data_IF_321017404982
#
_entry.id   IF_321017404982
#
_cell.length_a   1.000
_cell.length_b   1.000
_cell.length_c   1.000
_cell.angle_alpha   90.00
_cell.angle_beta   90.00
_cell.angle_gamma   90.00
#
_symmetry.space_group_name_H-M   'P 1'
#
loop_
_entity.id
_entity.type
_entity.pdbx_description
1 polymer ?
#
# COMPACT_ATOMS: atom_id res chain seq x y z
N UNK A 1 25.93 -15.58 21.62
CA UNK A 1 25.41 -15.38 19.96
C UNK A 1 24.11 -15.55 19.90
N UNK A 2 23.92 -16.75 20.86
CA UNK A 2 22.54 -16.97 21.13
C UNK A 2 21.42 -15.78 20.99
N UNK A 3 19.91 -15.31 20.35
CA UNK A 3 19.41 -14.13 20.14
C UNK A 3 19.57 -12.48 19.36
N UNK A 4 20.92 -12.75 19.08
CA UNK A 4 21.32 -11.29 17.76
C UNK A 4 20.95 -11.58 16.80
N UNK A 5 20.79 -13.01 16.08
CA UNK A 5 20.59 -12.86 14.86
C UNK A 5 18.97 -13.12 14.48
N UNK A 6 17.94 -12.63 13.74
CA UNK A 6 17.03 -12.76 13.29
C UNK A 6 16.96 -14.60 12.84
N UNK A 7 15.50 -15.15 13.62
CA UNK A 7 15.24 -16.31 12.17
C UNK A 7 14.84 -16.05 11.53
N UNK A 8 15.66 -16.98 9.81
CA UNK A 8 15.48 -16.89 8.56
C UNK A 8 14.11 -17.26 8.13
N UNK A 9 13.32 -16.24 7.28
CA UNK A 9 12.36 -16.17 6.75
C UNK A 9 12.34 -17.01 5.43
N UNK A 10 11.44 -18.86 5.52
CA UNK A 10 11.96 -19.06 4.15
C UNK A 10 11.67 -18.16 2.84
N UNK A 11 11.99 -18.56 1.54
CA UNK A 11 11.58 -17.57 0.65
C UNK A 11 11.73 -18.56 -0.31
N UNK A 12 11.11 -18.32 -1.83
CA UNK A 12 11.38 -18.92 -3.11
C UNK A 12 12.85 -19.19 -3.50
N UNK A 13 13.34 -19.82 -4.18
CA UNK A 13 14.63 -19.72 -5.25
C UNK A 13 14.66 -18.55 -5.87
N UNK A 14 15.32 -17.24 -6.28
CA UNK A 14 15.43 -16.40 -6.53
C UNK A 14 14.98 -16.43 -8.28
N UNK A 15 15.52 -17.70 -8.83
CA UNK A 15 15.47 -17.73 -10.31
C UNK A 15 13.95 -18.57 -10.52
N UNK A 16 13.66 -19.30 -9.60
CA UNK A 16 12.03 -20.38 -10.01
C UNK A 16 11.33 -18.86 -9.11
N UNK A 17 11.14 -17.90 -8.06
CA UNK A 17 10.02 -16.99 -8.34
C UNK A 17 9.82 -15.97 -9.55
N UNK A 18 11.11 -15.44 -10.09
CA UNK A 18 11.29 -14.97 -11.44
C UNK A 18 10.77 -15.09 -12.12
N UNK A 19 9.76 -16.69 -12.23
CA UNK A 19 9.06 -17.34 -13.54
C UNK A 19 7.48 -17.24 -13.28
N UNK A 20 7.28 -17.16 -12.10
CA UNK A 20 5.48 -17.28 -11.50
C UNK A 20 5.08 -16.48 -10.55
N UNK A 21 3.78 -16.45 -10.24
CA UNK A 21 3.18 -15.53 -9.52
C UNK A 21 2.91 -15.71 -7.86
N UNK A 22 3.38 -16.68 -8.32
CA UNK A 22 3.31 -17.64 -6.74
C UNK A 22 4.16 -16.68 -5.54
N UNK A 23 2.89 -16.53 -3.92
CA UNK A 23 3.81 -15.43 -3.12
C UNK A 23 5.36 -16.00 -3.08
N UNK A 24 6.36 -14.71 -2.76
CA UNK A 24 7.70 -15.20 -2.68
C UNK A 24 8.23 -15.62 -1.41
N UNK A 25 7.97 -15.22 -0.45
CA UNK A 25 8.23 -15.56 1.31
C UNK A 25 6.81 -16.45 1.50
N UNK A 26 7.25 -17.31 2.43
CA UNK A 26 6.50 -18.99 2.73
C UNK A 26 6.10 -18.07 3.97
N UNK A 27 6.52 -17.07 4.66
CA UNK A 27 6.71 -16.62 6.34
C UNK A 27 6.83 -17.70 7.09
N UNK A 28 7.03 -17.60 8.71
CA UNK A 28 6.66 -18.48 9.77
C UNK A 28 5.99 -19.63 10.03
N UNK A 29 6.66 -21.02 10.60
CA UNK A 29 5.98 -21.68 11.21
C UNK A 29 5.47 -21.55 12.73
N UNK A 30 5.20 -22.50 13.49
CA UNK A 30 4.65 -22.08 14.63
C UNK A 30 6.29 -22.04 15.19
N UNK A 31 7.33 -23.03 15.44
CA UNK A 31 8.74 -23.06 15.77
C UNK A 31 9.23 -22.22 15.77
N UNK A 32 9.40 -21.58 14.23
CA UNK A 32 9.99 -20.47 13.69
C UNK A 32 9.36 -19.34 14.21
N UNK A 33 8.39 -19.35 14.83
CA UNK A 33 7.95 -18.04 14.95
C UNK A 33 7.94 -17.94 16.47
N UNK A 34 7.66 -18.89 17.49
CA UNK A 34 8.30 -18.93 18.90
C UNK A 34 9.38 -19.00 18.94
N UNK A 35 10.44 -19.25 18.80
CA UNK A 35 11.75 -19.00 18.55
C UNK A 35 12.14 -17.64 17.92
N UNK A 36 12.11 -16.72 16.94
CA UNK A 36 11.70 -15.54 17.11
C UNK A 36 11.00 -14.65 17.93
N UNK A 37 9.97 -14.88 18.25
CA UNK A 37 9.16 -14.13 19.23
C UNK A 37 9.97 -14.28 20.78
N UNK A 38 10.87 -15.30 20.73
CA UNK A 38 11.84 -15.16 22.55
C UNK A 38 12.72 -14.70 22.20
N UNK A 39 13.30 -14.25 21.22
CA UNK A 39 14.33 -12.76 20.71
C UNK A 39 13.78 -11.35 21.83
N UNK A 40 12.52 -11.36 21.93
CA UNK A 40 11.81 -9.97 22.43
C UNK A 40 12.06 -9.91 23.76
N UNK A 41 12.58 -8.46 23.97
CA UNK A 41 12.95 -8.75 25.27
C UNK A 41 11.74 -7.60 26.47
N UNK A 42 10.67 -7.35 25.80
CA UNK A 42 9.24 -7.48 26.43
C UNK A 42 9.76 -5.72 27.23
N UNK A 43 10.18 -4.65 26.53
CA UNK A 43 10.54 -3.57 27.02
C UNK A 43 9.32 -2.96 28.05
N UNK A 44 9.46 -2.39 28.41
CA UNK A 44 8.59 -1.62 29.45
C UNK A 44 7.80 -0.30 28.94
N UNK A 45 9.29 0.99 27.92
CA UNK A 45 8.89 1.29 26.85
C UNK A 45 9.34 1.18 25.78
N UNK A 46 8.58 0.33 25.35
CA UNK A 46 8.68 0.11 23.67
C UNK A 46 8.95 0.75 22.78
N UNK A 47 9.84 1.06 22.49
CA UNK A 47 10.15 2.09 21.12
C UNK A 47 9.10 1.60 19.72
N UNK A 48 9.27 0.42 19.49
CA UNK A 48 8.86 -0.26 18.46
C UNK A 48 7.21 0.31 18.40
N UNK A 49 6.59 0.00 19.60
CA UNK A 49 4.90 0.38 19.77
C UNK A 49 4.76 1.88 18.78
N UNK A 50 5.48 3.05 19.16
CA UNK A 50 5.90 4.34 18.89
C UNK A 50 6.28 4.10 17.36
N UNK A 51 6.81 3.33 16.69
CA UNK A 51 7.20 3.73 15.30
C UNK A 51 6.07 2.68 14.86
N UNK A 52 5.10 2.03 15.45
CA UNK A 52 3.74 1.59 14.67
C UNK A 52 2.93 2.75 14.56
N UNK A 53 1.93 3.27 13.01
CA UNK A 53 1.19 4.49 13.09
C UNK A 53 -0.08 4.11 13.51
N UNK A 54 -0.67 2.53 13.50
CA UNK A 54 -1.41 2.22 14.53
C UNK A 54 -1.92 1.94 15.96
N UNK A 55 -0.58 2.26 16.48
CA UNK A 55 0.20 2.03 17.78
C UNK A 55 -0.55 0.32 18.21
N UNK A 56 0.33 -0.24 17.89
CA UNK A 56 -0.68 -2.01 17.52
C UNK A 56 0.64 -2.02 19.37
N UNK A 57 -0.39 -2.80 20.14
CA UNK A 57 0.99 -3.61 21.57
C UNK A 57 1.46 -4.59 21.19
N UNK A 58 2.78 -4.25 20.74
CA UNK A 58 4.51 -5.38 20.13
C UNK A 58 4.53 -5.87 21.12
N UNK A 59 4.58 -5.96 22.10
CA UNK A 59 5.20 -6.37 23.46
C UNK A 59 4.19 -7.31 23.76
N UNK A 60 2.93 -6.84 23.39
CA UNK A 60 1.90 -8.10 24.56
C UNK A 60 1.45 -9.25 23.39
N UNK A 61 1.80 -8.91 22.07
CA UNK A 61 1.31 -10.22 21.17
C UNK A 61 2.09 -10.56 20.95
N UNK A 62 3.18 -10.65 20.79
CA UNK A 62 5.02 -11.36 20.83
C UNK A 62 4.99 -12.14 21.90
N UNK A 63 4.56 -11.59 23.00
CA UNK A 63 4.22 -12.25 24.53
C UNK A 63 3.37 -13.99 24.32
N UNK A 64 2.17 -13.53 24.25
CA UNK A 64 1.55 -14.60 23.32
C UNK A 64 1.68 -15.73 22.48
N UNK A 65 2.69 -15.31 21.62
CA UNK A 65 3.53 -16.08 20.44
C UNK A 65 4.31 -16.90 21.10
N UNK A 66 5.11 -16.32 22.16
CA UNK A 66 6.35 -17.05 23.00
C UNK A 66 4.82 -18.16 23.57
N UNK A 67 4.33 -17.91 24.08
CA UNK A 67 3.67 -18.79 24.76
C UNK A 67 2.48 -19.60 23.83
N UNK A 68 2.52 -19.58 23.12
CA UNK A 68 1.63 -20.26 21.74
C UNK A 68 0.20 -20.13 22.03
N UNK A 69 -0.05 -18.85 22.25
CA UNK A 69 -1.55 -18.70 22.23
C UNK A 69 -1.67 -17.17 20.96
N UNK A 70 -1.63 -18.27 20.13
CA UNK A 70 -1.94 -17.34 18.86
C UNK A 70 -3.49 -16.59 18.52
N UNK A 71 -4.40 -16.97 19.17
CA UNK A 71 -5.68 -16.59 19.17
C UNK A 71 -5.23 -15.58 19.61
N UNK A 72 -4.92 -15.27 21.05
CA UNK A 72 -4.93 -13.90 22.19
C UNK A 72 -4.11 -13.31 21.36
N UNK A 73 -3.10 -13.44 20.80
CA UNK A 73 -1.91 -12.87 20.02
C UNK A 73 -2.99 -12.18 18.47
N UNK A 74 -3.78 -12.74 18.17
CA UNK A 74 -4.75 -12.24 17.17
C UNK A 74 -5.15 -11.21 17.53
N UNK A 75 -5.93 -11.31 18.58
CA UNK A 75 -7.01 -10.47 19.44
C UNK A 75 -6.48 -8.91 19.72
N UNK A 76 -5.04 -9.26 20.63
CA UNK A 76 -4.30 -7.73 20.70
C UNK A 76 -3.89 -7.32 19.50
N UNK A 77 -3.58 -8.17 18.51
CA UNK A 77 -3.21 -7.11 17.19
C UNK A 77 -4.55 -6.78 16.85
N UNK A 78 -5.93 -7.44 16.35
CA UNK A 78 -6.77 -6.80 16.03
C UNK A 78 -7.74 -5.58 16.67
N UNK A 79 -7.24 -5.47 17.68
CA UNK A 79 -7.36 -4.19 18.67
C UNK A 79 -7.10 -2.94 17.73
N UNK A 80 -5.69 -2.76 17.47
CA UNK A 80 -5.15 -1.53 16.74
C UNK A 80 -5.24 -1.73 14.88
N UNK A 81 -4.99 -3.14 14.49
CA UNK A 81 -4.96 -3.22 13.25
C UNK A 81 -5.73 -4.07 12.41
N UNK A 82 -6.85 -3.78 11.45
CA UNK A 82 -7.81 -3.86 11.04
C UNK A 82 -7.63 -4.72 9.83
N UNK A 83 -6.00 -4.91 9.09
CA UNK A 83 -5.16 -5.24 8.25
C UNK A 83 -3.91 -6.19 8.43
N UNK A 84 -4.17 -6.86 9.38
CA UNK A 84 -2.62 -7.59 10.00
C UNK A 84 -2.20 -8.57 9.36
N UNK A 85 -2.63 -9.44 8.31
CA UNK A 85 -2.13 -10.24 7.38
C UNK A 85 -1.72 -9.40 5.84
N UNK A 86 -2.24 -8.22 5.91
CA UNK A 86 -1.76 -6.90 4.97
C UNK A 86 -0.31 -5.99 5.49
N UNK A 87 -0.10 -5.95 6.69
CA UNK A 87 0.46 -5.06 7.24
C UNK A 87 1.91 -6.40 7.40
N UNK A 88 1.83 -7.72 7.89
CA UNK A 88 2.68 -8.55 8.20
C UNK A 88 3.43 -8.44 6.72
N UNK A 89 3.11 -8.36 6.07
CA UNK A 89 3.90 -8.49 4.57
C UNK A 89 4.23 -6.84 3.57
N UNK A 90 3.49 -6.10 3.81
CA UNK A 90 3.81 -4.87 2.76
C UNK A 90 4.05 -3.68 3.59
N UNK A 91 4.44 -3.80 5.06
CA UNK A 91 4.39 -2.54 5.78
C UNK A 91 6.30 -2.56 5.78
N UNK A 92 6.70 -1.15 5.56
CA UNK A 92 8.19 -0.78 5.87
C UNK A 92 8.79 -0.31 7.60
N UNK A 93 8.55 -2.18 8.09
CA UNK A 93 8.76 -2.54 9.06
C UNK A 93 10.68 -1.63 9.42
N UNK A 94 11.32 -1.84 8.60
CA UNK A 94 12.71 -2.33 8.79
C UNK A 94 12.86 -0.03 9.08
N UNK A 95 12.31 0.76 8.62
CA UNK A 95 12.16 2.43 9.29
C UNK A 95 10.81 2.50 9.89
N UNK A 96 10.00 1.58 10.53
CA UNK A 96 9.25 1.81 11.50
C UNK A 96 9.37 0.92 12.64
N UNK A 97 8.43 -0.03 13.34
CA UNK A 97 8.65 -0.80 14.33
C UNK A 97 9.77 -1.43 14.44
N UNK A 98 10.34 -2.29 13.55
CA UNK A 98 12.02 -2.93 13.35
C UNK A 98 12.31 -2.04 13.61
N UNK A 99 12.68 -0.53 12.90
CA UNK A 99 13.51 0.31 12.91
C UNK A 99 13.69 1.07 14.35
N UNK A 100 12.73 0.82 15.35
CA UNK A 100 12.60 1.34 16.81
C UNK A 100 13.06 -0.28 17.57
N UNK A 101 13.14 -1.21 17.42
CA UNK A 101 13.36 -2.22 18.40
C UNK A 101 15.34 -1.98 18.78
N UNK A 102 15.14 -2.53 20.09
CA UNK A 102 16.41 -2.00 20.95
C UNK A 102 17.53 -3.57 19.94
N UNK A 103 16.48 -4.20 20.16
CA UNK A 103 17.44 -5.20 19.48
C UNK A 103 18.38 -4.88 18.48
N UNK A 104 17.98 -4.27 17.34
CA UNK A 104 18.96 -3.79 16.33
C UNK A 104 20.29 -2.90 16.67
N UNK A 105 20.10 -2.47 17.69
CA UNK A 105 21.41 -1.75 18.91
C UNK A 105 22.72 -2.99 17.87
N UNK A 106 22.67 -4.20 18.82
CA UNK A 106 23.55 -5.01 18.83
C UNK A 106 23.72 -6.55 18.25
N UNK A 107 22.15 -6.30 17.22
CA UNK A 107 22.55 -7.06 16.23
C UNK A 107 20.87 -6.97 15.49
N UNK A 108 20.11 -8.10 14.88
CA UNK A 108 19.32 -8.06 14.57
C UNK A 108 17.53 -7.29 15.18
N UNK A 109 17.20 -6.31 14.72
CA UNK A 109 15.86 -6.25 15.10
C UNK A 109 15.14 -7.54 15.16
N UNK A 110 13.56 -7.33 16.25
CA UNK A 110 13.01 -8.46 16.54
C UNK A 110 11.82 -8.50 14.65
N UNK A 111 12.07 -9.81 14.52
CA UNK A 111 11.04 -9.55 12.71
C UNK A 111 9.72 -9.81 13.27
N UNK A 112 9.35 -8.46 13.14
CA UNK A 112 8.39 -8.05 14.07
C UNK A 112 6.59 -8.33 12.75
N UNK A 113 7.10 -7.89 11.60
CA UNK A 113 5.79 -8.21 10.64
C UNK A 113 5.77 -9.21 10.22
N UNK A 114 6.60 -10.00 10.44
CA UNK A 114 6.86 -11.65 9.96
C UNK A 114 6.46 -12.56 11.15
N UNK A 115 6.11 -11.90 12.16
CA UNK A 115 5.50 -12.51 13.67
C UNK A 115 3.84 -11.85 13.11
N UNK A 116 3.43 -10.58 13.25
CA UNK A 116 2.44 -10.03 12.61
C UNK A 116 1.73 -10.97 11.81
N UNK A 117 2.55 -11.01 10.59
CA UNK A 117 1.83 -11.95 9.42
C UNK A 117 1.28 -13.44 9.85
N UNK A 118 2.79 -14.16 10.55
CA UNK A 118 2.37 -15.58 11.35
C UNK A 118 0.91 -15.35 12.06
N UNK A 119 0.64 -14.25 13.13
CA UNK A 119 -0.31 -14.92 13.75
C UNK A 119 -1.51 -14.74 13.25
N UNK A 120 -1.53 -13.21 12.03
CA UNK A 120 -2.92 -13.25 11.12
C UNK A 120 -2.80 -14.44 10.08
N UNK A 121 -2.36 -15.19 9.74
CA UNK A 121 -2.34 -16.53 8.60
C UNK A 121 -2.64 -17.69 9.87
N UNK A 122 -1.95 -17.95 10.89
CA UNK A 122 -2.72 -18.77 11.58
C UNK A 122 -4.49 -18.45 11.99
N UNK A 123 -4.88 -17.08 12.64
CA UNK A 123 -6.04 -16.88 12.72
C UNK A 123 -6.98 -17.06 11.51
N UNK A 124 -6.42 -16.91 10.16
CA UNK A 124 -7.33 -17.06 9.44
C UNK A 124 -7.41 -18.65 9.25
N UNK A 125 -6.27 -19.53 9.14
CA UNK A 125 -6.18 -20.83 8.67
C UNK A 125 -7.21 -21.39 9.93
N UNK A 126 -7.29 -21.23 11.04
CA UNK A 126 -8.20 -20.93 12.15
C UNK A 126 -9.79 -20.97 12.24
N UNK A 127 -9.94 -19.92 11.37
CA UNK A 127 -11.26 -19.65 11.43
C UNK A 127 -12.05 -18.37 12.26
N UNK A 128 -10.35 -17.78 12.94
CA UNK A 128 -10.92 -17.07 14.02
C UNK A 128 -11.27 -15.32 13.66
N UNK A 129 -12.19 -14.98 13.94
CA UNK A 129 -12.80 -13.24 13.68
C UNK A 129 -12.83 -12.48 14.16
N UNK A 130 -12.29 -10.99 13.71
CA UNK A 130 -12.48 -10.32 14.91
C UNK A 130 -14.01 -10.06 15.55
N UNK A 131 -13.77 -9.30 16.69
CA UNK A 131 -15.13 -9.68 17.92
C UNK A 131 -15.58 -8.59 16.82
N UNK A 132 -16.86 -8.34 17.20
CA UNK A 132 -18.06 -7.57 16.49
C UNK A 132 -19.22 -6.88 17.98
N UNK A 133 -19.26 -5.51 17.79
CA UNK A 133 -19.93 -4.91 18.56
C UNK A 133 -21.54 -5.68 18.73
N UNK A 134 -21.97 -5.71 20.29
CA UNK A 134 -22.92 -6.24 20.70
C UNK A 134 -24.15 -5.43 20.12
N UNK A 135 -24.27 -4.47 19.98
CA UNK A 135 -25.37 -3.30 19.59
C UNK A 135 -25.55 -2.34 18.89
N UNK A 136 -26.11 -1.65 17.78
CA UNK A 136 -25.72 -0.85 16.92
C UNK A 136 -26.37 0.53 17.81
N UNK A 137 -25.75 1.77 17.73
CA UNK A 137 -25.79 2.79 18.46
C UNK A 137 -26.67 3.45 17.76
N UNK A 138 -27.17 3.58 16.51
CA UNK A 138 -28.57 3.88 15.61
C UNK A 138 -27.81 5.19 14.78
N UNK A 139 -26.75 5.12 14.97
CA UNK A 139 -25.89 6.10 13.61
C UNK A 139 -25.43 5.47 12.33
N UNK A 140 -25.61 6.02 10.89
CA UNK A 140 -25.07 5.80 9.82
C UNK A 140 -24.41 6.47 9.67
N UNK A 141 -23.31 5.64 9.00
CA UNK A 141 -21.78 6.11 8.66
C UNK A 141 -21.11 6.02 6.99
N UNK A 142 -21.24 6.47 6.25
CA UNK A 142 -20.80 6.10 4.84
C UNK A 142 -19.38 6.18 4.66
N UNK A 143 -18.72 5.61 3.97
CA UNK A 143 -17.21 5.42 3.85
C UNK A 143 -16.76 5.53 2.46
N UNK A 144 -16.17 5.74 1.44
CA UNK A 144 -15.93 6.51 0.49
C UNK A 144 -14.42 5.42 0.00
N UNK A 145 -14.35 4.31 -0.73
CA UNK A 145 -13.56 3.94 -1.05
C UNK A 145 -12.80 2.96 0.41
N UNK A 146 -12.75 1.65 -0.52
CA UNK A 146 -12.49 -0.11 0.16
C UNK A 146 -10.93 0.11 0.29
N UNK A 147 -10.00 0.77 -0.20
CA UNK A 147 -8.59 0.80 0.61
C UNK A 147 -8.36 0.78 1.87
N UNK A 148 -7.22 0.97 2.01
CA UNK A 148 -7.04 0.81 3.43
C UNK A 148 -7.31 1.65 4.79
N UNK A 149 -7.67 2.76 3.81
CA UNK A 149 -8.05 4.07 4.88
C UNK A 149 -9.19 3.94 5.68
N UNK A 150 -10.12 3.44 4.24
CA UNK A 150 -11.44 3.23 4.42
C UNK A 150 -11.97 1.74 5.21
N UNK A 151 -10.98 0.78 4.80
CA UNK A 151 -11.56 -0.51 5.76
C UNK A 151 -11.06 -0.47 6.91
N UNK A 152 -9.97 0.13 7.29
CA UNK A 152 -10.23 0.60 8.79
C UNK A 152 -10.84 1.35 9.09
N UNK A 153 -11.21 2.73 8.88
CA UNK A 153 -12.31 3.60 9.07
C UNK A 153 -13.64 2.92 9.72
N UNK A 154 -13.85 1.89 8.83
CA UNK A 154 -15.04 0.99 8.39
C UNK A 154 -15.36 0.12 9.69
N UNK A 155 -14.09 -0.49 10.16
CA UNK A 155 -13.98 -1.40 10.85
C UNK A 155 -14.06 -0.83 12.75
N UNK A 156 -13.53 0.07 12.99
CA UNK A 156 -13.15 0.44 13.80
C UNK A 156 -14.54 1.70 14.36
N UNK A 157 -15.48 1.88 13.29
CA UNK A 157 -16.72 2.45 13.95
C UNK A 157 -17.72 1.48 13.90
N UNK A 158 -17.74 -0.04 12.62
CA UNK A 158 -18.61 -1.17 13.10
C UNK A 158 -18.29 -1.97 14.63
N UNK A 159 -17.09 -1.40 15.17
CA UNK A 159 -16.49 -1.60 16.50
C UNK A 159 -17.10 -1.04 17.48
N UNK A 160 -17.49 0.10 17.32
CA UNK A 160 -18.41 0.89 18.07
C UNK A 160 -19.91 1.36 17.83
N UNK A 161 -20.22 0.04 17.12
CA UNK A 161 -21.63 -0.37 17.08
C UNK A 161 -22.49 0.93 16.49
N UNK A 162 -21.78 1.61 14.90
CA UNK A 162 -22.13 2.70 13.73
C UNK A 162 -22.54 1.29 12.87
N UNK A 163 -23.58 1.47 12.00
CA UNK A 163 -24.18 1.36 10.79
C UNK A 163 -23.27 1.93 9.35
N UNK A 164 -22.05 1.10 9.34
CA UNK A 164 -21.51 1.09 8.20
C UNK A 164 -21.59 1.23 6.92
N UNK A 165 -21.40 1.55 5.89
CA UNK A 165 -21.49 1.29 4.54
C UNK A 165 -19.97 1.88 3.81
N UNK A 166 -19.68 0.77 3.13
CA UNK A 166 -18.09 1.60 2.18
C UNK A 166 -18.98 1.22 1.01
N UNK A 167 -19.17 2.46 0.03
CA UNK A 167 -19.09 2.35 -1.24
C UNK A 167 -17.46 2.35 -2.38
N UNK A 168 -17.54 1.70 -3.00
CA UNK A 168 -16.38 0.87 -3.64
C UNK A 168 -16.75 1.51 -5.46
N UNK A 169 -15.30 2.25 -6.22
CA UNK A 169 -15.78 2.42 -7.64
C UNK A 169 -15.93 0.79 -8.16
N UNK A 170 -14.45 0.65 -7.68
CA UNK A 170 -14.07 -0.94 -8.37
C UNK A 170 -15.29 -1.67 -8.37
N UNK A 171 -15.12 -3.10 -9.03
CA UNK A 171 -16.15 -4.48 -8.88
C UNK A 171 -15.10 -5.25 -7.76
N UNK A 172 -14.50 -4.86 -7.29
CA UNK A 172 -13.43 -5.93 -6.23
C UNK A 172 -12.51 -4.83 -4.84
N UNK A 173 -13.43 -5.11 -4.00
CA UNK A 173 -12.88 -4.18 -2.95
C UNK A 173 -11.01 -4.43 -2.45
N UNK A 174 -10.74 -3.41 -2.01
CA UNK A 174 -9.17 -3.99 -1.58
C UNK A 174 -8.59 -2.59 -2.10
N UNK A 175 -8.76 -1.56 -2.60
CA UNK A 175 -7.99 -0.38 -3.58
C UNK A 175 -7.40 -0.80 -4.11
N UNK A 176 -5.87 0.04 -3.43
CA UNK A 176 -4.73 -0.39 -4.04
C UNK A 176 -3.95 -2.02 -3.54
N UNK A 177 -4.36 -2.55 -2.64
CA UNK A 177 -4.07 -3.79 -2.51
C UNK A 177 -5.21 -4.48 -3.40
N UNK A 178 -5.57 -4.34 -3.99
CA UNK A 178 -6.56 -5.48 -5.13
C UNK A 178 -5.94 -5.30 -6.48
N UNK A 179 -5.90 -4.03 -6.89
CA UNK A 179 -5.06 -3.20 -8.11
C UNK A 179 -3.77 -2.72 -8.29
N UNK A 180 -2.93 -2.88 -7.20
CA UNK A 180 -1.78 -1.71 -7.08
C UNK A 180 -0.87 -2.86 -7.11
N UNK A 181 -1.00 -3.69 -5.58
CA UNK A 181 0.16 -4.40 -4.88
C UNK A 181 0.35 -5.93 -6.11
N UNK A 182 1.14 -6.23 -6.26
CA UNK A 182 1.39 -7.60 -7.13
C UNK A 182 1.03 -8.99 -6.50
N UNK A 183 0.19 -10.08 -6.99
CA UNK A 183 -0.15 -11.30 -6.22
C UNK A 183 1.53 -11.64 -5.41
N UNK A 184 2.50 -11.55 -5.74
CA UNK A 184 3.62 -12.60 -5.45
C UNK A 184 3.89 -11.73 -4.30
N UNK A 185 3.67 -10.45 -4.16
CA UNK A 185 3.82 -9.99 -2.69
C UNK A 185 2.40 -9.78 -1.87
N UNK A 186 1.58 -9.71 -2.10
CA UNK A 186 0.05 -9.78 -1.48
C UNK A 186 -1.05 -10.58 -2.49
N UNK A 187 -1.06 -11.51 -2.03
CA UNK A 187 -2.05 -12.87 -2.62
C UNK A 187 -3.51 -12.04 -2.93
N UNK A 188 -4.54 -12.16 -3.95
CA UNK A 188 -5.97 -11.49 -3.50
C UNK A 188 -6.69 -12.12 -3.18
N UNK A 189 -7.23 -13.74 -3.73
CA UNK A 189 -7.90 -14.43 -3.39
C UNK A 189 -8.12 -14.98 -1.92
N UNK A 190 -6.71 -15.47 -1.04
CA UNK A 190 -6.11 -16.01 -0.35
C UNK A 190 -5.83 -14.84 0.63
N UNK A 191 -5.36 -13.94 0.79
CA UNK A 191 -5.21 -13.05 1.89
C UNK A 191 -6.00 -11.35 2.14
N UNK A 192 -5.93 -10.76 0.96
CA UNK A 192 -6.82 -9.30 0.29
C UNK A 192 -8.55 -9.38 0.79
N UNK A 193 -8.86 -10.47 0.32
CA UNK A 193 -9.95 -10.82 0.42
C UNK A 193 -10.19 -11.33 1.66
N UNK A 194 -9.75 -12.38 2.50
CA UNK A 194 -10.14 -12.45 3.88
C UNK A 194 -10.15 -11.27 5.05
N UNK A 195 -8.96 -10.59 4.62
CA UNK A 195 -9.25 -9.23 5.23
C UNK A 195 -10.42 -8.57 5.08
N UNK A 196 -10.60 -8.14 3.70
CA UNK A 196 -12.25 -7.86 3.49
C UNK A 196 -13.43 -8.31 4.66
N UNK A 197 -13.20 -9.53 4.09
CA UNK A 197 -14.27 -10.68 5.08
C UNK A 197 -14.07 -10.40 6.44
N UNK A 198 -13.23 -10.03 6.89
CA UNK A 198 -12.83 -9.67 8.80
C UNK A 198 -13.74 -8.25 8.57
N UNK A 199 -13.73 -7.29 7.78
CA UNK A 199 -14.13 -5.91 7.83
C UNK A 199 -15.54 -6.20 8.10
N UNK A 200 -15.92 -7.24 6.93
CA UNK A 200 -17.26 -7.65 6.21
C UNK A 200 -18.13 -8.04 7.98
N UNK A 201 -17.62 -9.04 8.31
CA UNK A 201 -17.85 -9.74 9.76
C UNK A 201 -18.04 -9.12 10.86
N UNK A 202 -17.73 -7.72 11.37
CA UNK A 202 -18.17 -6.69 11.62
C UNK A 202 -19.46 -6.19 12.03
N UNK A 203 -19.49 -6.31 10.35
CA UNK A 203 -21.31 -5.54 9.92
C UNK A 203 -21.12 -4.51 9.47
N UNK A 204 -20.04 -4.32 8.21
CA UNK A 204 -20.17 -3.44 8.01
C UNK A 204 -19.98 -4.17 6.20
N UNK A 205 -21.09 -3.45 5.55
CA UNK A 205 -21.52 -3.48 4.20
C UNK A 205 -20.49 -2.93 2.89
N UNK A 206 -20.21 -3.84 1.90
CA UNK A 206 -19.62 -3.20 0.83
C UNK A 206 -20.54 -3.05 -0.26
N UNK A 207 -21.00 -2.21 -0.77
CA UNK A 207 -21.52 -1.56 -2.20
C UNK A 207 -20.56 -1.43 -3.26
N UNK A 208 -19.93 -2.54 -4.00
CA UNK A 208 -19.21 -2.20 -5.10
C UNK A 208 -19.61 -1.57 -6.29
N UNK A 209 -19.16 -1.37 -7.20
CA UNK A 209 -19.27 -0.87 -8.90
C UNK A 209 -20.15 1.15 -8.48
N UNK A 210 -19.46 1.26 -7.37
CA UNK A 210 -20.34 2.89 -6.99
C UNK A 210 -19.68 4.10 -6.72
N UNK A 211 -19.52 4.49 -8.09
CA UNK A 211 -18.63 6.19 -8.30
C UNK A 211 -19.22 7.08 -7.94
N UNK A 212 -18.67 7.37 -6.26
CA UNK A 212 -19.24 8.98 -5.72
C UNK A 212 -18.85 9.89 -6.25
N UNK A 213 -19.83 10.93 -6.89
CA UNK A 213 -19.63 11.95 -7.39
C UNK A 213 -20.42 11.94 -8.92
N UNK A 214 -20.22 10.55 -9.35
CA UNK A 214 -21.07 10.33 -10.68
C UNK A 214 -22.41 9.34 -10.19
N UNK A 215 -22.47 8.16 -9.36
CA UNK A 215 -23.57 7.63 -9.15
C UNK A 215 -24.44 8.31 -8.37
N UNK A 216 -23.72 8.55 -7.26
CA UNK A 216 -24.26 9.40 -6.48
C UNK A 216 -23.68 10.45 -5.86
N UNK A 217 -24.02 11.70 -5.20
CA UNK A 217 -22.86 12.59 -4.73
C UNK A 217 -23.31 12.41 -3.20
N UNK A 218 -22.15 13.08 -2.40
CA UNK A 218 -22.14 12.92 -1.24
C UNK A 218 -23.17 13.96 -0.13
N UNK A 219 -23.66 14.62 -0.85
CA UNK A 219 -24.77 15.80 -0.28
C UNK A 219 -25.83 14.81 -0.27
N UNK A 220 -26.36 14.19 -1.39
CA UNK A 220 -27.15 12.80 -1.53
C UNK A 220 -27.13 11.75 -0.36
N UNK A 221 -26.20 11.56 -0.39
CA UNK A 221 -25.76 10.44 0.45
C UNK A 221 -26.80 10.66 2.25
N UNK A 222 -25.94 12.21 2.62
CA UNK A 222 -26.17 12.98 3.42
C UNK A 222 -27.57 13.27 3.69
N UNK A 223 -28.13 13.48 2.58
CA UNK A 223 -29.71 14.48 2.81
C UNK A 223 -30.62 13.68 2.32
N UNK A 224 -30.77 12.66 1.60
CA UNK A 224 -31.54 11.18 1.02
C UNK A 224 -31.19 10.34 1.26
N UNK A 225 -29.91 9.31 1.55
CA UNK A 225 -29.97 8.13 2.40
C UNK A 225 -29.89 8.08 3.54
N UNK A 226 -29.83 9.52 4.41
CA UNK A 226 -29.33 9.37 5.52
C UNK A 226 -28.28 8.55 6.24
N UNK A 227 -27.36 9.10 5.86
CA UNK A 227 -25.85 8.82 6.49
C UNK A 227 -25.40 10.56 7.24
N UNK A 228 -25.12 10.10 8.10
CA UNK A 228 -24.87 11.63 9.44
C UNK A 228 -23.78 12.15 9.10
N UNK A 229 -23.04 11.30 8.90
CA UNK A 229 -21.15 11.49 8.73
C UNK A 229 -20.51 10.49 7.55
N UNK A 230 -19.75 11.18 6.67
CA UNK A 230 -18.67 10.15 5.67
C UNK A 230 -17.37 10.53 5.74
N UNK A 231 -17.17 9.66 5.52
CA UNK A 231 -15.16 9.52 5.21
C UNK A 231 -14.88 9.49 4.04
N UNK A 232 -13.83 9.93 3.37
CA UNK A 232 -13.52 9.82 1.70
C UNK A 232 -11.73 9.30 2.00
N UNK A 233 -11.92 8.30 1.82
CA UNK A 233 -10.72 7.41 1.93
C UNK A 233 -10.48 6.86 0.17
N UNK A 234 -10.73 7.96 -0.86
CA UNK A 234 -10.30 7.37 -2.31
C UNK A 234 -9.26 7.24 -3.02
N UNK A 235 -8.36 7.50 -1.99
CA UNK A 235 -6.30 7.01 -2.38
C UNK A 235 -6.29 8.38 -2.94
N UNK A 236 -5.66 7.64 -3.75
CA UNK A 236 -4.65 8.56 -4.95
C UNK A 236 -4.16 7.61 -6.29
N UNK A 237 -4.87 7.73 -7.43
CA UNK A 237 -5.02 6.57 -8.10
C UNK A 237 -4.52 7.26 -9.73
N UNK A 238 -4.42 8.46 -9.90
CA UNK A 238 -4.06 9.24 -11.21
C UNK A 238 -2.22 9.35 -11.51
N UNK A 239 -2.33 9.10 -12.32
CA UNK A 239 -0.66 8.57 -12.75
C UNK A 239 -0.23 9.91 -13.51
N UNK A 240 1.34 10.53 -12.30
CA UNK A 240 1.89 10.89 -12.96
C UNK A 240 3.33 10.68 -14.37
N UNK A 241 3.12 11.89 -15.21
CA UNK A 241 4.34 11.63 -16.06
C UNK A 241 5.04 12.83 -16.33
N UNK A 242 6.20 12.33 -17.07
CA UNK A 242 7.31 13.53 -16.99
C UNK A 242 7.02 14.47 -17.69
N UNK A 243 6.20 14.42 -19.04
CA UNK A 243 6.14 15.75 -19.73
C UNK A 243 7.16 15.79 -20.89
N UNK A 244 7.81 14.54 -21.28
CA UNK A 244 9.05 14.25 -22.22
C UNK A 244 8.39 13.91 -23.70
N UNK A 245 8.89 14.18 -24.52
CA UNK A 245 8.84 13.94 -25.81
C UNK A 245 8.60 12.43 -26.13
N UNK A 246 7.94 12.06 -26.52
CA UNK A 246 6.97 10.48 -27.06
C UNK A 246 6.26 9.53 -26.19
N UNK A 247 6.20 10.41 -24.32
CA UNK A 247 5.45 9.86 -24.31
C UNK A 247 3.83 9.26 -24.20
N UNK A 248 3.41 9.79 -25.04
CA UNK A 248 2.01 9.20 -25.61
C UNK A 248 2.03 8.06 -26.84
N UNK A 249 3.51 7.43 -26.82
CA UNK A 249 3.42 6.51 -27.87
C UNK A 249 3.21 5.13 -27.16
N UNK A 250 2.23 4.31 -28.49
CA UNK A 250 2.26 3.08 -27.90
C UNK A 250 3.68 2.15 -27.18
N UNK A 251 3.02 1.74 -26.50
CA UNK A 251 4.00 0.68 -25.52
C UNK A 251 4.60 1.82 -24.26
N UNK A 252 3.85 2.58 -24.38
CA UNK A 252 3.83 3.63 -22.86
C UNK A 252 2.90 3.37 -22.18
N UNK A 253 3.12 2.91 -20.63
CA UNK A 253 2.20 2.43 -19.86
C UNK A 253 2.45 3.51 -18.17
N UNK A 254 1.47 3.74 -17.84
CA UNK A 254 1.57 4.16 -16.38
C UNK A 254 1.55 2.70 -15.78
N UNK A 255 2.38 3.00 -14.17
CA UNK A 255 2.58 1.73 -13.32
C UNK A 255 1.13 1.06 -12.90
N UNK A 256 0.38 2.32 -12.46
CA UNK A 256 -1.52 2.06 -12.28
C UNK A 256 -2.24 0.95 -13.42
N UNK A 257 -1.44 1.69 -14.66
CA UNK A 257 -2.13 0.84 -15.58
C UNK A 257 -1.66 -0.44 -15.51
N UNK A 258 -0.49 -0.73 -15.85
CA UNK A 258 0.08 -1.69 -16.21
C UNK A 258 -0.32 -3.09 -14.47
N UNK A 259 -0.50 -2.47 -13.88
CA UNK A 259 -0.43 -3.44 -12.46
C UNK A 259 -1.62 -3.39 -12.51
N UNK A 260 -2.70 -2.83 -12.80
CA UNK A 260 -4.01 -2.80 -12.53
C UNK A 260 -4.46 -3.81 -13.44
N UNK A 261 -4.18 -4.13 -14.78
CA UNK A 261 -4.47 -4.97 -15.90
C UNK A 261 -3.91 -6.45 -15.44
N UNK A 262 -2.53 -6.77 -14.75
CA UNK A 262 -2.47 -8.13 -14.30
C UNK A 262 -3.05 -8.20 -12.71
N UNK A 263 -2.75 -7.51 -11.92
CA UNK A 263 -3.32 -7.71 -10.86
C UNK A 263 -4.97 -7.66 -10.45
N UNK A 264 -5.57 -6.74 -10.92
CA UNK A 264 -7.22 -6.87 -10.54
C UNK A 264 -8.01 -7.56 -11.84
N UNK A 265 -7.39 -7.32 -13.12
CA UNK A 265 -7.54 -7.53 -14.09
C UNK A 265 -7.25 -9.03 -14.52
N UNK A 266 -6.64 -9.71 -13.83
CA UNK A 266 -5.77 -11.10 -13.44
C UNK A 266 -5.37 -11.52 -14.96
N UNK A 267 -4.33 -10.26 -15.68
CA UNK A 267 -3.56 -10.75 -17.04
C UNK A 267 -2.65 -11.97 -17.11
N UNK A 268 -2.34 -12.10 -15.78
CA UNK A 268 -1.07 -13.26 -15.26
C UNK A 268 -1.61 -14.88 -15.57
N UNK A 269 -2.86 -14.79 -15.50
CA UNK A 269 -3.70 -16.24 -14.99
C UNK A 269 -4.64 -17.21 -16.58
N UNK A 270 -3.86 -17.61 -16.67
CA UNK A 270 -5.01 -18.85 -17.75
C UNK A 270 -6.15 -18.50 -17.67
N UNK A 271 -6.91 -18.47 -18.88
CA UNK A 271 -8.47 -18.12 -18.96
C UNK A 271 -8.76 -16.79 -18.89
N UNK A 272 -8.32 -16.06 -18.81
CA UNK A 272 -8.35 -14.35 -18.70
C UNK A 272 -7.74 -13.80 -20.27
N UNK A 273 -8.46 -12.95 -20.54
CA UNK A 273 -8.71 -12.36 -21.87
C UNK A 273 -8.44 -10.83 -21.60
N UNK A 274 -7.61 -10.55 -20.24
CA UNK A 274 -6.91 -8.84 -20.47
C UNK A 274 -6.39 -8.81 -21.31
N UNK A 275 -5.89 -7.85 -22.10
CA UNK A 275 -5.22 -7.10 -22.74
C UNK A 275 -3.65 -6.64 -21.76
N UNK A 276 -2.55 -7.15 -21.88
CA UNK A 276 -1.39 -6.52 -21.41
C UNK A 276 -0.45 -6.70 -22.56
N UNK A 277 0.87 -5.66 -22.45
CA UNK A 277 1.63 -5.66 -23.10
C UNK A 277 2.83 -6.90 -22.75
N UNK A 278 3.23 -7.63 -23.39
CA UNK A 278 4.44 -8.85 -23.10
C UNK A 278 5.58 -8.18 -23.60
N UNK A 279 6.35 -7.11 -23.29
CA UNK A 279 7.45 -6.59 -23.73
C UNK A 279 9.17 -7.66 -23.74
N UNK A 280 9.71 -7.49 -24.60
CA UNK A 280 11.07 -7.98 -24.86
C UNK A 280 12.05 -7.41 -24.18
N UNK A 281 11.98 -5.95 -24.03
CA UNK A 281 13.15 -5.11 -22.96
C UNK A 281 12.47 -4.17 -22.42
N UNK A 282 11.95 -3.87 -21.82
CA UNK A 282 11.10 -2.89 -20.46
C UNK A 282 12.00 -2.09 -19.61
N UNK A 283 12.18 -0.93 -19.64
CA UNK A 283 12.27 0.37 -18.60
C UNK A 283 11.15 0.60 -18.51
N UNK A 284 11.94 0.67 -16.98
CA UNK A 284 10.30 0.94 -15.81
C UNK A 284 11.47 2.37 -15.09
N UNK A 285 10.35 3.24 -14.91
CA UNK A 285 11.03 4.46 -14.61
C UNK A 285 11.00 5.47 -13.29
N UNK A 286 11.57 4.92 -12.45
CA UNK A 286 11.12 5.84 -11.06
C UNK A 286 11.65 4.59 -10.23
N UNK A 287 11.95 5.03 -8.86
CA UNK A 287 12.80 4.22 -7.57
C UNK A 287 12.14 3.32 -6.54
N UNK A 288 10.60 3.43 -6.49
CA UNK A 288 9.86 3.25 -5.21
C UNK A 288 9.47 2.27 -5.37
N UNK A 289 8.88 1.65 -4.11
CA UNK A 289 7.91 0.86 -4.24
C UNK A 289 7.31 0.12 -5.59
N UNK A 290 6.36 1.04 -6.26
CA UNK A 290 5.38 0.42 -7.32
C UNK A 290 6.70 0.64 -8.50
N UNK A 291 7.69 1.21 -8.82
CA UNK A 291 9.18 0.49 -9.75
C UNK A 291 9.17 -0.87 -9.47
N UNK A 292 9.46 -1.19 -8.52
CA UNK A 292 9.66 -2.73 -7.94
C UNK A 292 8.68 -3.72 -7.91
N UNK A 293 7.62 -3.23 -7.70
CA UNK A 293 6.11 -3.94 -8.49
C UNK A 293 6.11 -4.09 -10.00
N UNK A 294 6.32 -2.92 -10.53
CA UNK A 294 6.06 -3.15 -12.04
C UNK A 294 7.35 -3.69 -12.66
N UNK A 295 8.27 -3.96 -12.24
CA UNK A 295 9.33 -4.36 -12.92
C UNK A 295 9.37 -5.85 -12.69
N UNK A 296 9.12 -6.06 -11.61
CA UNK A 296 9.03 -7.60 -10.91
C UNK A 296 8.24 -8.51 -11.58
N UNK A 297 6.91 -7.56 -11.82
CA UNK A 297 5.50 -8.25 -12.77
C UNK A 297 5.98 -8.26 -14.44
N UNK A 298 6.82 -7.17 -14.70
CA UNK A 298 7.31 -7.46 -16.19
C UNK A 298 8.18 -8.22 -16.82
N UNK A 299 9.18 -8.99 -15.43
CA UNK A 299 10.07 -9.95 -15.54
C UNK A 299 9.55 -11.34 -15.59
N UNK A 300 8.44 -11.74 -14.60
CA UNK A 300 7.16 -12.45 -14.67
C UNK A 300 6.47 -12.81 -15.85
N UNK A 301 6.43 -11.93 -16.81
CA UNK A 301 5.65 -11.90 -18.41
C UNK A 301 6.89 -12.47 -19.51
N UNK A 302 8.28 -12.21 -18.85
CA UNK A 302 9.12 -12.64 -19.39
C UNK A 302 9.97 -11.73 -20.60
N UNK A 303 9.77 -10.56 -19.29
CA UNK A 303 11.00 -9.23 -20.07
C UNK A 303 12.13 -9.50 -19.35
N UNK A 304 13.45 -8.82 -20.43
CA UNK A 304 14.88 -7.95 -19.75
C UNK A 304 13.93 -6.87 -19.35
N UNK A 305 14.48 -6.82 -18.01
CA UNK A 305 13.41 -5.12 -17.46
C UNK A 305 14.98 -4.14 -16.42
N UNK A 306 15.12 -3.15 -16.91
CA UNK A 306 15.63 -2.10 -16.65
C UNK A 306 14.37 -0.99 -16.19
N UNK A 307 15.30 -1.20 -14.72
CA UNK A 307 14.81 0.67 -13.61
C UNK A 307 16.11 1.62 -14.09
N UNK A 308 15.37 2.42 -14.50
CA UNK A 308 16.11 3.73 -14.50
C UNK A 308 15.92 4.92 -13.14
N UNK A 309 16.94 5.48 -12.76
CA UNK A 309 16.32 6.06 -11.26
C UNK A 309 17.40 7.67 -11.76
N UNK A 310 17.23 8.10 -11.26
CA UNK A 310 17.57 9.76 -11.29
C UNK A 310 18.93 10.12 -10.20
N UNK A 311 18.36 8.91 -9.14
CA UNK A 311 19.50 8.96 -7.90
C UNK A 311 20.52 7.63 -7.70
N UNK A 312 20.95 7.78 -6.43
CA UNK A 312 21.53 6.75 -6.23
C UNK A 312 21.04 5.93 -5.69
N UNK A 313 21.57 4.45 -4.86
CA UNK A 313 20.75 3.54 -4.20
C UNK A 313 20.53 3.71 -3.02
N UNK A 314 21.32 4.66 -2.39
CA UNK A 314 21.05 4.88 -0.75
C UNK A 314 19.64 6.23 -1.40
N UNK A 315 19.49 6.44 -2.12
CA UNK A 315 18.38 7.34 -2.23
C UNK A 315 17.21 6.57 -2.53
N UNK A 316 16.96 5.03 -3.03
CA UNK A 316 16.03 4.48 -3.45
C UNK A 316 15.06 4.96 -2.34
N UNK A 317 13.84 5.26 -2.41
CA UNK A 317 12.60 5.09 -1.65
C UNK A 317 11.68 3.74 -1.41
N UNK A 318 12.38 2.91 -2.15
CA UNK A 318 11.72 1.76 -2.13
C UNK A 318 12.01 0.66 -0.97
N UNK A 319 11.27 -0.06 -0.22
CA UNK A 319 11.87 -1.25 0.72
C UNK A 319 13.27 -2.31 0.06
N UNK A 320 13.85 -2.33 1.58
CA UNK A 320 15.34 -2.36 1.00
C UNK A 320 15.11 -4.43 0.93
N UNK A 321 14.30 -4.93 0.97
CA UNK A 321 13.96 -6.37 0.70
C UNK A 321 13.31 -5.89 -0.79
N UNK A 322 12.52 -5.67 -1.34
CA UNK A 322 11.68 -5.30 -2.20
C UNK A 322 13.39 -4.70 -3.55
N UNK A 323 13.89 -3.88 -3.52
CA UNK A 323 15.31 -3.77 -3.78
C UNK A 323 16.32 -4.61 -4.05
N UNK A 324 16.16 -5.81 -2.93
CA UNK A 324 17.01 -6.97 -2.66
C UNK A 324 16.65 -8.17 -3.14
N UNK A 325 14.98 -8.57 -3.51
CA UNK A 325 14.23 -9.44 -4.00
C UNK A 325 14.54 -9.19 -5.67
N UNK A 326 14.39 -7.66 -6.23
CA UNK A 326 14.38 -6.83 -7.61
C UNK A 326 16.07 -7.41 -8.13
N UNK A 327 16.52 -7.26 -7.39
CA UNK A 327 18.34 -7.50 -7.75
C UNK A 327 18.21 -8.79 -7.85
N UNK A 328 18.08 -10.22 -6.93
CA UNK A 328 18.23 -11.25 -7.15
C UNK A 328 17.61 -11.81 -8.05
N UNK A 329 15.79 -11.33 -8.72
CA UNK A 329 15.72 -12.20 -9.90
C UNK A 329 16.14 -11.65 -10.74
N UNK A 330 17.34 -10.80 -11.36
CA UNK A 330 17.90 -10.29 -12.48
C UNK A 330 17.47 -9.20 -12.99
N UNK A 331 16.82 -8.06 -12.21
CA UNK A 331 16.19 -6.96 -12.70
C UNK A 331 17.74 -6.13 -12.67
N UNK A 332 17.87 -5.14 -13.76
CA UNK A 332 19.37 -4.34 -14.21
C UNK A 332 18.72 -2.88 -13.52
N UNK A 333 19.65 -2.34 -13.16
CA UNK A 333 19.17 -0.65 -12.12
C UNK A 333 20.29 -0.09 -12.65
N UNK A 334 19.80 0.38 -13.22
CA UNK A 334 20.63 1.93 -14.34
C UNK A 334 20.25 3.49 -13.51
N UNK A 335 21.21 3.16 -12.67
CA UNK A 335 20.95 4.64 -11.41
C UNK A 335 21.86 5.55 -11.94
N UNK A 336 21.79 6.43 -11.10
CA UNK A 336 22.28 7.99 -11.91
C UNK A 336 21.71 8.46 -13.50
N UNK A 337 20.45 8.07 -13.78
CA UNK A 337 20.00 8.13 -15.16
C UNK A 337 18.78 8.70 -15.12
N UNK A 338 18.24 9.68 -16.13
CA UNK A 338 16.87 10.21 -16.63
C UNK A 338 16.57 10.09 -17.78
N UNK A 339 15.43 9.75 -17.67
CA UNK A 339 14.88 10.10 -19.61
C UNK A 339 14.62 11.45 -20.08
N UNK A 340 14.93 11.43 -21.06
CA UNK A 340 15.14 13.12 -21.83
C UNK A 340 13.75 13.16 -22.88
N UNK A 341 13.52 11.56 -23.69
CA UNK A 341 12.68 11.61 -24.67
C UNK A 341 12.42 9.95 -24.66
N UNK A 342 11.03 9.85 -25.44
CA UNK A 342 10.70 8.35 -25.94
C UNK A 342 11.08 8.48 -27.14
N UNK A 343 11.70 7.24 -27.89
CA UNK A 343 12.00 7.17 -28.94
C UNK A 343 10.88 6.18 -29.98
N UNK A 344 10.72 7.12 -30.61
CA UNK A 344 8.97 5.98 -31.29
C UNK A 344 9.61 5.93 -33.02
N UNK A 345 9.19 4.46 -33.56
CA UNK A 345 8.79 4.45 -34.90
C UNK A 345 7.99 5.02 -35.48
N UNK A 346 8.05 4.80 -37.03
CA UNK A 346 7.35 5.01 -38.04
C UNK A 346 5.50 4.68 -37.94
N UNK A 347 5.29 3.70 -37.28
CA UNK A 347 4.01 3.38 -36.50
C UNK A 347 3.64 3.79 -35.36
N UNK A 348 4.36 4.74 -34.59
CA UNK A 348 4.06 5.54 -33.20
C UNK A 348 4.34 4.02 -32.09
N UNK A 349 4.87 3.16 -32.44
CA UNK A 349 5.30 2.84 -31.42
C UNK A 349 6.70 3.26 -30.71
N UNK A 350 6.88 2.49 -29.30
CA UNK A 350 8.25 2.76 -28.76
C UNK A 350 9.30 1.55 -29.76
N UNK A 351 10.52 2.49 -29.77
CA UNK A 351 11.92 1.68 -30.01
C UNK A 351 12.92 2.12 -29.18
N UNK A 352 13.15 2.89 -28.34
CA UNK A 352 13.76 2.94 -27.03
C UNK A 352 13.73 4.24 -26.58
N UNK A 353 14.42 4.66 -25.12
CA UNK A 353 14.49 5.68 -24.89
C UNK A 353 15.73 6.68 -24.88
N UNK A 354 15.89 8.30 -24.99
CA UNK A 354 17.10 8.56 -24.96
C UNK A 354 17.24 8.90 -23.32
N UNK A 355 18.29 8.88 -22.74
CA UNK A 355 18.81 8.93 -21.47
C UNK A 355 20.03 9.93 -21.30
N UNK A 356 20.04 10.66 -20.34
CA UNK A 356 20.65 11.56 -19.45
C UNK A 356 21.72 11.06 -18.11
N UNK A 357 23.22 11.40 -18.35
CA UNK A 357 23.46 10.46 -16.81
C UNK A 357 23.48 11.40 -16.16
N UNK A 358 23.27 11.44 -14.70
CA UNK A 358 22.90 12.18 -13.54
C UNK A 358 24.25 11.97 -12.31
N UNK A 359 24.35 13.11 -11.52
CA UNK A 359 25.24 13.27 -10.29
C UNK A 359 24.50 13.63 -9.42
N UNK A 360 24.99 13.46 -7.79
CA UNK A 360 24.49 13.65 -7.00
C UNK A 360 24.80 15.21 -6.39
N UNK A 361 24.35 16.12 -6.41
CA UNK A 361 24.43 17.43 -5.33
C UNK A 361 23.92 17.39 -4.00
N UNK A 362 23.57 18.37 -3.97
CA UNK A 362 23.25 19.19 -2.35
C UNK A 362 21.68 18.08 -1.95
N UNK A 363 21.56 17.73 -0.61
CA UNK A 363 20.43 17.50 -0.26
C UNK A 363 19.07 18.43 0.00
N UNK A 364 18.06 17.79 -1.00
CA UNK A 364 16.70 18.31 -1.08
C UNK A 364 16.09 18.39 0.15
N UNK A 365 14.96 18.73 0.59
CA UNK A 365 14.06 19.22 1.30
C UNK A 365 14.00 17.92 2.45
N UNK A 366 13.76 16.63 1.89
CA UNK A 366 13.78 15.59 1.83
C UNK A 366 15.01 14.88 2.68
N UNK A 367 15.96 15.46 2.55
CA UNK A 367 17.43 14.99 2.94
C UNK A 367 18.31 14.22 1.91
N UNK A 368 17.61 13.85 0.73
CA UNK A 368 18.21 13.26 -0.25
C UNK A 368 18.57 14.07 -1.02
N UNK A 369 20.12 13.40 -1.34
CA UNK A 369 21.05 14.26 -2.35
C UNK A 369 20.13 14.20 -3.97
N UNK A 370 20.07 16.20 -4.45
CA UNK A 370 19.25 16.15 -5.39
C UNK A 370 20.07 15.78 -6.97
N UNK A 371 19.12 15.19 -7.98
CA UNK A 371 19.56 14.65 -9.26
C UNK A 371 20.13 15.97 -9.72
N UNK A 372 21.36 16.10 -10.61
CA UNK A 372 22.00 17.04 -11.60
C UNK A 372 22.17 16.32 -12.77
N UNK A 373 22.00 17.12 -13.91
CA UNK A 373 22.19 16.64 -15.29
C UNK A 373 23.29 16.49 -15.67
N UNK A 374 24.14 15.84 -16.06
CA UNK A 374 25.93 15.88 -16.71
C UNK A 374 25.74 16.29 -17.74
N UNK A 375 25.65 17.06 -18.74
CA UNK A 375 25.51 17.59 -20.22
C UNK A 375 26.35 17.28 -20.99
N UNK A 376 25.76 16.70 -22.36
CA UNK A 376 26.65 15.95 -23.34
C UNK A 376 26.92 14.19 -23.17
N UNK A 377 26.27 13.84 -21.91
CA UNK A 377 25.85 12.61 -21.75
C UNK A 377 24.97 11.85 -22.11
N UNK A 378 24.02 12.29 -22.89
CA UNK A 378 23.01 11.77 -23.60
C UNK A 378 23.57 10.27 -24.37
N UNK A 379 22.76 9.29 -24.45
CA UNK A 379 22.81 7.77 -25.04
C UNK A 379 21.76 7.25 -25.06
N UNK A 380 21.59 6.54 -26.45
CA UNK A 380 19.98 5.81 -26.52
C UNK A 380 19.92 4.74 -25.90
N UNK A 381 19.18 3.78 -25.38
CA UNK A 381 18.68 2.67 -24.91
C UNK A 381 17.45 1.77 -25.87
N UNK A 382 18.11 0.82 -26.57
CA UNK A 382 16.81 -0.05 -26.99
C UNK A 382 15.70 -0.28 -26.11
N UNK A 383 14.65 -0.09 -26.29
CA UNK A 383 13.24 -1.14 -25.83
C UNK A 383 12.44 -0.92 -26.62
N UNK A 384 11.22 -1.80 -26.46
CA UNK A 384 10.00 -1.75 -26.46
C UNK A 384 8.57 -1.46 -25.70
N UNK A 385 8.80 -0.88 -24.40
CA UNK A 385 7.56 -0.66 -23.32
C UNK A 385 8.27 -0.12 -22.32
N UNK A 386 7.85 1.08 -22.35
CA UNK A 386 8.06 2.12 -20.78
C UNK A 386 7.12 1.76 -19.96
N UNK A 387 7.64 2.05 -18.95
CA UNK A 387 6.47 1.90 -17.84
C UNK A 387 7.27 2.93 -16.68
N UNK A 388 5.95 4.04 -16.90
CA UNK A 388 6.47 5.35 -15.88
C UNK A 388 5.71 5.38 -14.43
N UNK A 389 6.34 5.61 -13.50
CA UNK A 389 6.34 5.14 -11.55
C UNK A 389 6.68 5.99 -11.32
N UNK A 390 6.24 7.33 -11.62
CA UNK A 390 6.62 8.21 -11.22
C UNK A 390 5.78 8.96 -9.55
N UNK A 391 4.87 8.29 -9.40
CA UNK A 391 4.10 8.27 -8.43
C UNK A 391 2.42 8.80 -8.56
N UNK A 392 1.51 9.40 -8.02
CA UNK A 392 0.24 9.38 -8.60
C UNK A 392 -0.38 10.80 -7.66
N UNK A 393 -1.57 10.97 -7.76
CA UNK A 393 -2.12 11.91 -7.84
C UNK A 393 -3.38 11.96 -7.12
N UNK A 394 -4.87 12.24 -6.02
CA UNK A 394 -6.10 11.74 -6.01
C UNK A 394 -6.57 12.22 -7.19
N UNK A 395 -7.74 11.56 -7.63
CA UNK A 395 -8.78 12.01 -8.82
C UNK A 395 -9.59 13.05 -7.95
N UNK A 396 -9.52 14.47 -9.02
CA UNK A 396 -10.58 15.68 -8.69
C UNK A 396 -11.97 15.30 -8.92
N UNK A 397 -12.63 14.15 -9.20
CA UNK A 397 -13.87 13.83 -8.83
C UNK A 397 -14.64 13.89 -7.84
N UNK A 398 -14.19 13.66 -6.64
CA UNK A 398 -15.23 13.73 -5.29
C UNK A 398 -14.91 15.69 -4.82
N UNK A 399 -13.87 15.90 -5.03
CA UNK A 399 -13.52 17.43 -4.57
C UNK A 399 -14.53 18.31 -5.97
N UNK A 400 -14.24 17.97 -7.20
CA UNK A 400 -15.24 18.85 -7.85
C UNK A 400 -16.55 18.96 -7.74
N UNK A 401 -16.98 17.75 -7.03
CA UNK A 401 -18.52 17.39 -7.14
C UNK A 401 -19.32 17.49 -5.86
N UNK A 402 -18.59 18.29 -4.64
CA UNK A 402 -19.01 18.25 -3.48
C UNK A 402 -18.52 19.66 -3.38
N UNK A 403 -19.64 20.31 -3.07
CA UNK A 403 -19.62 21.76 -2.77
C UNK A 403 -19.13 21.71 -0.85
N UNK A 404 -18.26 23.25 -0.79
CA UNK A 404 -17.52 22.70 0.06
C UNK A 404 -16.83 22.30 0.98
N UNK A 405 -15.91 21.33 -0.47
CA UNK A 405 -14.46 20.74 0.36
C UNK A 405 -13.72 21.50 -0.48
N UNK A 406 -12.43 21.64 0.39
CA UNK A 406 -11.31 22.60 -0.03
C UNK A 406 -10.06 21.28 -0.49
N UNK A 407 -9.39 21.66 -1.35
CA UNK A 407 -8.53 21.17 -1.63
C UNK A 407 -7.33 22.20 -1.68
N UNK A 408 -5.89 21.42 -1.31
CA UNK A 408 -4.52 21.68 -1.76
C UNK A 408 -3.85 22.11 -3.38
N UNK A 409 -2.86 22.74 -3.31
CA UNK A 409 -2.42 22.63 -4.75
C UNK A 409 -1.86 21.84 -5.20
N UNK A 410 -1.77 20.75 -5.21
CA UNK A 410 -1.56 19.01 -4.90
C UNK A 410 -2.95 18.47 -5.51
N UNK A 411 -4.08 18.99 -5.30
CA UNK A 411 -5.35 18.64 -5.20
C UNK A 411 -5.81 17.75 -4.66
N UNK A 412 -5.29 17.37 -3.58
CA UNK A 412 -5.52 16.46 -2.31
C UNK A 412 -6.18 17.47 -1.28
N UNK A 413 -7.23 16.42 -0.61
CA UNK A 413 -8.36 17.17 0.02
C UNK A 413 -7.83 17.47 1.17
N UNK A 414 -7.97 18.94 1.94
CA UNK A 414 -7.50 19.64 3.21
C UNK A 414 -8.26 18.68 4.29
N UNK A 415 -7.83 18.13 5.24
CA UNK A 415 -8.09 17.46 6.68
C UNK A 415 -7.70 17.76 7.96
N UNK A 416 -7.78 18.02 8.71
CA UNK A 416 -6.68 17.96 10.21
C UNK A 416 -6.30 16.42 10.19
N UNK A 417 -4.74 16.24 10.46
CA UNK A 417 -4.50 15.19 11.14
C UNK A 417 -4.95 14.16 12.40
N UNK A 418 -5.25 15.48 13.07
CA UNK A 418 -6.12 14.25 14.51
C UNK A 418 -7.48 13.63 13.86
N UNK A 419 -7.91 14.20 13.27
CA UNK A 419 -9.52 13.75 13.43
C UNK A 419 -10.12 13.59 12.03
N UNK A 420 -9.22 13.80 11.04
CA UNK A 420 -9.55 13.86 9.69
C UNK A 420 -10.46 14.75 9.20
N UNK A 421 -10.91 15.78 9.55
CA UNK A 421 -11.97 16.79 9.66
C UNK A 421 -11.85 17.14 8.27
N UNK A 422 -12.62 17.69 7.46
CA UNK A 422 -12.74 18.62 6.53
C UNK A 422 -13.21 20.01 6.83
N UNK A 423 -12.93 20.97 6.05
CA UNK A 423 -13.82 22.08 5.25
C UNK A 423 -14.97 21.76 5.53
N UNK A 424 -15.79 20.85 5.53
CA UNK A 424 -17.02 20.61 5.05
C UNK A 424 -17.67 19.84 6.30
N UNK A 425 -18.86 19.98 7.15
CA UNK A 425 -19.34 19.75 8.27
C UNK A 425 -19.61 18.39 8.21
N UNK A 426 -19.66 17.50 8.79
CA UNK A 426 -20.13 16.01 8.90
C UNK A 426 -19.11 15.04 8.27
N UNK A 427 -17.90 15.96 7.14
CA UNK A 427 -17.12 15.24 6.21
C UNK A 427 -16.05 14.79 6.26
N UNK A 428 -15.14 13.61 6.60
CA UNK A 428 -13.86 13.58 6.89
C UNK A 428 -12.88 13.24 5.56
N UNK A 429 -11.83 13.41 5.79
CA UNK A 429 -10.79 12.33 4.85
C UNK A 429 -9.49 11.86 5.10
N UNK A 430 -9.21 10.74 4.59
CA UNK A 430 -7.61 10.87 5.03
C UNK A 430 -6.97 9.65 4.27
N UNK A 431 -5.87 8.89 4.52
CA UNK A 431 -4.87 8.12 3.40
C UNK A 431 -4.78 9.03 2.50
N UNK A 432 -4.20 8.65 1.43
CA UNK A 432 -3.72 8.97 0.22
C UNK A 432 -4.44 10.60 -1.02
N UNK A 433 -5.45 10.71 -0.67
CA UNK A 433 -6.89 11.29 -0.99
C UNK A 433 -5.85 12.90 -0.24
N UNK A 434 -5.15 12.57 1.08
CA UNK A 434 -5.08 13.90 1.64
C UNK A 434 -4.14 14.37 2.00
N UNK A 435 -2.78 13.40 1.78
CA UNK A 435 -0.91 13.19 2.07
C UNK A 435 -0.72 13.20 0.39
N UNK A 436 -1.45 12.85 -0.58
CA UNK A 436 -0.70 11.78 -1.50
C UNK A 436 -0.20 10.51 -1.30
N UNK A 437 -0.01 9.51 -2.42
CA UNK A 437 0.21 8.36 -2.19
C UNK A 437 0.98 8.34 -1.27
N UNK A 438 1.62 7.54 0.05
CA UNK A 438 2.06 7.02 1.12
C UNK A 438 2.33 5.18 1.36
N UNK A 439 1.92 4.93 2.12
CA UNK A 439 2.13 3.42 2.53
C UNK A 439 0.87 2.96 3.23
N UNK A 440 0.27 1.78 3.19
CA UNK A 440 -0.83 1.14 3.40
C UNK A 440 -1.06 1.63 5.06
N UNK A 441 0.12 1.48 6.00
CA UNK A 441 -0.15 1.55 7.40
C UNK A 441 -0.40 2.86 8.05
N UNK A 442 0.29 3.79 6.76
CA UNK A 442 -0.35 5.20 6.92
C UNK A 442 -1.73 5.77 6.79
N UNK A 443 -2.23 5.12 6.04
CA UNK A 443 -3.12 5.49 5.62
C UNK A 443 -4.49 4.58 6.84
N UNK A 444 -4.27 3.46 6.85
CA UNK A 444 -4.51 3.00 8.25
C UNK A 444 -4.92 3.80 9.30
N UNK A 445 -3.69 4.31 9.85
CA UNK A 445 -3.68 5.34 10.56
C UNK A 445 -4.09 6.54 10.59
N UNK A 446 -4.58 7.01 9.36
CA UNK A 446 -5.61 8.31 9.05
C UNK A 446 -6.98 7.49 9.15
N UNK A 447 -7.47 6.81 8.84
CA UNK A 447 -8.61 5.91 8.95
C UNK A 447 -9.11 5.95 10.40
N UNK A 448 -8.04 5.33 11.09
CA UNK A 448 -8.36 5.04 12.72
C UNK A 448 -8.84 6.49 13.22
N UNK A 449 -7.82 7.77 12.95
CA UNK A 449 -7.96 8.94 13.04
C UNK A 449 -9.30 9.78 12.70
N UNK A 450 -9.80 9.26 11.63
CA UNK A 450 -11.34 9.89 11.06
C UNK A 450 -12.15 9.45 12.14
N UNK A 451 -12.10 7.51 12.17
CA UNK A 451 -12.77 6.71 12.92
C UNK A 451 -13.43 7.73 14.08
N UNK A 452 -12.43 8.11 14.99
CA UNK A 452 -12.00 8.08 15.95
C UNK A 452 -12.95 10.21 16.10
N UNK A 453 -12.43 10.45 15.47
CA UNK A 453 -12.93 12.08 15.01
C UNK A 453 -14.45 12.32 14.71
N UNK A 454 -15.46 10.99 14.10
CA UNK A 454 -16.41 10.69 13.61
C UNK A 454 -17.16 10.40 15.03
N UNK A 455 -17.06 9.71 15.84
CA UNK A 455 -17.26 8.82 17.03
C UNK A 455 -17.49 10.30 17.77
N UNK A 456 -16.56 11.27 18.28
CA UNK A 456 -16.55 12.64 18.70
C UNK A 456 -17.76 13.41 18.21
N UNK A 457 -17.71 13.21 17.19
CA UNK A 457 -18.48 14.34 16.50
C UNK A 457 -20.14 13.99 16.62
N UNK A 458 -20.39 12.74 16.37
CA UNK A 458 -21.68 11.93 16.20
C UNK A 458 -22.01 11.37 17.64
N UNK A 459 -21.44 11.09 18.77
CA UNK A 459 -21.48 11.30 20.00
C UNK A 459 -21.90 12.45 20.93
N UNK A 460 -21.23 13.53 20.63
CA UNK A 460 -21.62 14.90 20.96
C UNK A 460 -22.95 15.71 19.93
N UNK A 461 -23.35 15.17 18.93
CA UNK A 461 -25.44 15.45 18.82
C UNK A 461 -26.03 14.53 19.75
N UNK A 462 -25.96 13.63 20.20
CA UNK A 462 -26.80 13.40 21.39
C UNK A 462 -26.85 13.78 23.06
N UNK A 463 -26.09 15.16 23.07
CA UNK A 463 -25.89 15.99 23.93
C UNK A 463 -26.76 17.21 23.77
#
# INVERSE_FOLDING_TARGET
MEGLVRVPVREQEPKVRATNFEEVCYGYNEEEAVAEASRCLNCKNAQCMKGCPVSINIPAFIAQVKERNFEEAYHIISESSALPAVCGRVCPQESQCEGKCIRGFKGDPVAIGKLERFVADWAREHGIKPKKAEKLNGHKVAVIGSGPAGLTCAGDLAKLGYDVTIFEALHRAGGVLSYGIPEFRLPKDKVVAAEVENVKALGVDIETNVVIGKSVKIDELMEKEGFEAVFIGSGAGLPRFMGIPGEQANGVFSANEFLTRNNLMKAFEEGYETPISHGKKVVVVGGGNVAMDAARTALRLGAEVHIIYRRGEEELPARKEEVHHAKEEGIIFDLLQNPTEILVDENGWVKGVRIIKMELGEPDASGRRSPVEIPGSEYEMDCDTVIMSLGTSPNPLISSTTKGLETNRRKCIVATEDTGATSKDGVYAGGDAVTGAATVILAMGAGKAAAKGIDEYLSGKNN
#
